data_IF_001471444833
#
_entry.id   IF_001471444833
#
_cell.length_a   1.000
_cell.length_b   1.000
_cell.length_c   1.000
_cell.angle_alpha   90.00
_cell.angle_beta   90.00
_cell.angle_gamma   90.00
#
_symmetry.space_group_name_H-M   'P 1'
#
loop_
_entity.id
_entity.type
_entity.pdbx_description
1 polymer ?
#
# COMPACT_ATOMS: atom_id res chain seq x y z
N UNK A 1 48.46 -27.97 -15.72
CA UNK A 1 47.37 -28.27 -14.98
C UNK A 1 46.92 -26.78 -14.30
N UNK A 2 47.66 -26.76 -13.33
CA UNK A 2 46.94 -25.66 -12.63
C UNK A 2 46.79 -24.15 -12.72
N UNK A 3 47.49 -24.00 -14.24
CA UNK A 3 47.03 -22.46 -15.25
C UNK A 3 45.76 -22.82 -15.82
N UNK A 4 45.53 -23.84 -16.18
CA UNK A 4 44.69 -24.20 -17.24
C UNK A 4 43.33 -24.18 -16.16
N UNK A 5 43.37 -24.73 -15.20
CA UNK A 5 42.17 -24.94 -14.20
C UNK A 5 42.32 -23.52 -13.71
N UNK A 6 42.57 -22.54 -13.01
CA UNK A 6 42.22 -21.12 -13.25
C UNK A 6 41.59 -20.40 -14.27
N UNK A 7 42.17 -20.78 -15.63
CA UNK A 7 41.14 -20.13 -16.64
C UNK A 7 40.42 -20.13 -16.92
N UNK A 8 39.94 -21.67 -16.36
CA UNK A 8 38.66 -22.50 -16.82
C UNK A 8 37.79 -22.01 -15.26
N UNK A 9 37.89 -21.65 -14.67
CA UNK A 9 37.23 -21.26 -12.83
C UNK A 9 37.18 -19.62 -13.57
N UNK A 10 37.89 -18.65 -13.96
CA UNK A 10 37.97 -17.46 -14.05
C UNK A 10 37.11 -17.30 -15.59
N UNK A 11 36.91 -18.19 -16.78
CA UNK A 11 35.70 -18.35 -17.85
C UNK A 11 34.17 -18.31 -17.13
N UNK A 12 34.36 -19.72 -16.18
CA UNK A 12 33.11 -20.03 -15.28
C UNK A 12 32.12 -18.80 -14.67
N UNK A 13 33.20 -18.42 -14.04
CA UNK A 13 32.83 -16.56 -13.38
C UNK A 13 32.37 -16.04 -13.62
N UNK A 14 33.33 -15.21 -14.80
CA UNK A 14 32.65 -14.59 -16.01
C UNK A 14 31.35 -14.98 -16.92
N UNK A 15 30.75 -16.17 -16.89
CA UNK A 15 29.68 -16.62 -17.22
C UNK A 15 28.59 -16.55 -16.60
N UNK A 16 28.88 -16.25 -15.45
CA UNK A 16 27.81 -16.58 -14.22
C UNK A 16 27.40 -15.18 -14.04
N UNK A 17 28.47 -13.73 -13.79
CA UNK A 17 28.56 -12.53 -13.55
C UNK A 17 27.94 -12.32 -14.83
N UNK A 18 28.04 -12.94 -16.17
CA UNK A 18 27.08 -12.11 -17.18
C UNK A 18 25.59 -12.85 -17.34
N UNK A 19 25.19 -13.88 -16.78
CA UNK A 19 23.94 -14.54 -16.82
C UNK A 19 23.51 -14.15 -15.59
N UNK A 20 24.09 -13.74 -14.76
CA UNK A 20 23.07 -12.98 -13.52
C UNK A 20 22.66 -11.80 -14.03
N UNK A 21 23.80 -10.71 -14.23
CA UNK A 21 23.36 -9.52 -15.72
C UNK A 21 22.62 -9.46 -16.61
N UNK A 22 22.47 -10.56 -17.21
CA UNK A 22 21.62 -10.84 -17.71
C UNK A 22 20.27 -10.95 -17.51
N UNK A 23 19.86 -11.41 -16.67
CA UNK A 23 18.64 -11.46 -15.33
C UNK A 23 18.35 -10.48 -14.42
N UNK A 24 19.42 -9.61 -14.16
CA UNK A 24 18.60 -8.96 -13.32
C UNK A 24 18.52 -7.70 -14.63
N UNK A 25 19.21 -7.35 -15.92
CA UNK A 25 18.96 -6.56 -16.58
C UNK A 25 17.10 -7.11 -17.62
N UNK A 26 17.02 -8.53 -17.47
CA UNK A 26 15.56 -8.39 -18.08
C UNK A 26 14.89 -8.49 -17.47
N UNK A 27 14.88 -8.61 -15.78
CA UNK A 27 13.89 -8.77 -14.60
C UNK A 27 13.29 -6.98 -14.78
N UNK A 28 14.99 -5.86 -15.01
CA UNK A 28 14.64 -4.85 -14.69
C UNK A 28 13.74 -4.40 -15.92
N UNK A 29 13.94 -4.71 -17.18
CA UNK A 29 13.56 -3.98 -18.42
C UNK A 29 11.78 -4.58 -18.80
N UNK A 30 11.65 -6.07 -18.54
CA UNK A 30 10.57 -6.35 -18.57
C UNK A 30 9.90 -7.02 -17.41
N UNK A 31 10.14 -6.64 -15.90
CA UNK A 31 9.17 -7.20 -15.38
C UNK A 31 8.34 -5.91 -15.19
N UNK A 32 7.08 -5.99 -15.86
CA UNK A 32 6.01 -5.56 -16.20
C UNK A 32 4.75 -6.55 -16.56
N UNK A 33 3.88 -6.08 -16.48
CA UNK A 33 2.27 -6.03 -17.67
C UNK A 33 2.21 -5.86 -18.92
N UNK A 34 1.66 -6.49 -19.59
CA UNK A 34 1.52 -5.93 -20.74
C UNK A 34 0.09 -5.80 -20.82
N UNK A 35 -0.73 -6.16 -19.95
CA UNK A 35 -2.45 -6.49 -20.14
C UNK A 35 -2.56 -4.84 -19.48
N UNK A 36 -3.55 -4.45 -20.67
CA UNK A 36 -3.90 -2.68 -20.86
C UNK A 36 -4.85 -3.39 -19.75
N UNK A 37 -5.39 -2.43 -19.01
CA UNK A 37 -6.75 -2.34 -17.87
C UNK A 37 -8.00 -1.60 -18.58
N UNK A 38 -9.24 -2.83 -18.21
CA UNK A 38 -10.08 -2.57 -17.99
C UNK A 38 -11.10 -1.52 -16.87
N UNK A 39 -12.02 -1.27 -16.86
CA UNK A 39 -12.68 -0.57 -16.00
C UNK A 39 -12.21 0.68 -15.29
N UNK A 40 -11.83 1.22 -16.14
CA UNK A 40 -10.60 2.61 -15.08
C UNK A 40 -11.77 3.47 -15.08
N UNK A 41 -11.43 4.04 -13.68
CA UNK A 41 -12.35 4.93 -12.58
C UNK A 41 -11.84 6.55 -13.20
N UNK A 42 -13.11 7.28 -13.98
CA UNK A 42 -12.86 8.57 -14.11
C UNK A 42 -12.54 9.11 -12.67
N UNK A 43 -11.81 9.92 -12.40
CA UNK A 43 -11.75 10.98 -11.48
C UNK A 43 -12.89 11.70 -11.18
N UNK A 44 -13.35 11.60 -9.69
CA UNK A 44 -14.55 12.27 -9.43
C UNK A 44 -13.87 13.23 -8.37
N UNK A 45 -15.12 14.74 -8.10
CA UNK A 45 -14.47 15.76 -7.43
C UNK A 45 -14.53 14.92 -5.89
N UNK A 46 -13.58 15.47 -5.22
CA UNK A 46 -13.65 15.06 -3.90
C UNK A 46 -14.71 15.84 -2.59
N UNK A 47 -15.18 14.60 -2.22
CA UNK A 47 -15.86 15.26 -0.97
C UNK A 47 -15.46 15.12 0.60
N UNK A 48 -15.40 16.17 1.26
CA UNK A 48 -15.16 16.20 2.50
C UNK A 48 -15.61 14.64 3.04
N UNK A 49 -14.85 13.99 3.85
CA UNK A 49 -15.43 13.13 4.80
C UNK A 49 -16.57 13.91 5.95
N UNK A 50 -16.37 14.98 5.91
CA UNK A 50 -17.47 15.90 7.00
C UNK A 50 -16.47 16.11 8.08
N UNK A 51 -15.08 15.31 8.72
CA UNK A 51 -15.00 15.22 10.20
C UNK A 51 -13.31 14.68 10.30
N UNK A 52 -12.88 14.47 11.42
CA UNK A 52 -11.11 14.07 11.37
C UNK A 52 -11.23 12.80 10.62
N UNK A 53 -10.42 11.98 10.15
CA UNK A 53 -9.60 11.04 9.51
C UNK A 53 -8.83 10.69 10.64
N UNK A 54 -8.61 9.13 11.10
CA UNK A 54 -7.54 8.72 11.67
C UNK A 54 -6.60 7.27 10.57
N UNK A 55 -5.28 8.22 10.66
CA UNK A 55 -4.67 7.12 9.65
C UNK A 55 -3.90 6.10 10.19
N UNK A 56 -4.27 5.07 10.22
CA UNK A 56 -2.66 3.95 10.62
C UNK A 56 -1.89 3.58 9.42
N UNK A 57 -0.66 3.64 10.16
CA UNK A 57 0.43 3.63 9.26
C UNK A 57 1.25 4.83 8.91
N UNK A 58 0.64 5.99 9.22
CA UNK A 58 0.76 7.79 8.70
C UNK A 58 2.37 8.04 8.66
N UNK A 59 2.94 7.16 9.54
CA UNK A 59 4.26 7.77 10.08
C UNK A 59 5.34 7.71 8.48
N UNK A 60 4.92 7.55 7.88
CA UNK A 60 6.19 7.17 6.72
C UNK A 60 5.35 6.24 5.44
N UNK A 61 6.38 6.50 3.70
CA UNK A 61 5.96 6.31 3.13
C UNK A 61 4.39 6.26 2.53
N UNK A 62 3.71 5.72 2.12
CA UNK A 62 2.75 5.82 1.27
C UNK A 62 1.57 6.56 2.64
N UNK A 63 1.81 6.13 3.84
CA UNK A 63 0.54 6.81 4.94
C UNK A 63 0.93 7.99 5.12
N UNK A 64 2.35 8.67 5.41
CA UNK A 64 3.34 10.37 5.47
C UNK A 64 2.62 10.71 4.06
N UNK A 65 2.57 10.19 3.23
CA UNK A 65 2.04 10.87 1.45
C UNK A 65 0.51 11.48 1.69
N UNK A 66 -0.13 10.11 1.96
CA UNK A 66 -1.32 10.14 2.66
C UNK A 66 -1.89 11.71 3.70
N UNK A 67 -1.21 11.77 5.03
CA UNK A 67 -1.05 12.46 5.56
C UNK A 67 -1.19 13.77 4.82
N UNK A 68 0.01 13.80 4.26
CA UNK A 68 0.36 14.96 3.74
C UNK A 68 -0.88 15.64 2.61
N UNK A 69 -1.18 14.60 2.05
CA UNK A 69 -2.32 15.27 0.42
C UNK A 69 -3.74 15.12 1.65
N UNK A 70 -4.06 14.46 2.60
CA UNK A 70 -5.40 15.00 3.15
C UNK A 70 -5.12 16.44 4.37
N UNK A 71 -4.02 16.78 4.37
CA UNK A 71 -3.31 18.36 5.09
C UNK A 71 -3.54 19.41 3.94
N UNK A 72 -3.23 19.01 2.65
CA UNK A 72 -3.30 20.38 1.57
C UNK A 72 -4.54 19.99 1.21
N UNK A 73 -5.38 19.31 1.61
CA UNK A 73 -7.20 19.43 1.59
C UNK A 73 -7.71 19.96 2.67
N UNK A 74 -6.94 20.81 3.64
CA UNK A 74 -7.25 21.13 5.00
C UNK A 74 -8.41 20.54 5.72
N UNK A 75 -8.43 18.89 5.41
CA UNK A 75 -8.69 17.68 6.49
C UNK A 75 -8.06 18.00 7.74
N UNK A 76 -9.18 17.60 8.73
CA UNK A 76 -8.29 17.41 9.99
C UNK A 76 -8.05 15.80 10.13
N UNK A 77 -6.64 15.72 10.81
CA UNK A 77 -6.26 14.21 10.49
C UNK A 77 -5.16 13.87 12.00
N UNK A 78 -5.46 12.84 12.41
CA UNK A 78 -4.97 12.60 13.58
C UNK A 78 -4.08 10.84 13.27
N UNK A 79 -2.94 10.65 13.51
CA UNK A 79 -2.36 9.42 13.02
C UNK A 79 -2.07 8.47 14.21
N UNK A 80 -2.30 7.63 14.19
CA UNK A 80 -2.02 6.33 15.30
C UNK A 80 -0.80 5.83 15.03
N UNK A 81 0.48 6.35 16.21
CA UNK A 81 1.44 5.76 16.24
C UNK A 81 1.79 5.14 16.99
N UNK A 82 2.94 3.91 17.34
CA UNK A 82 3.50 3.46 18.52
C UNK A 82 4.05 4.21 18.93
N UNK A 83 4.52 4.17 20.88
CA UNK A 83 4.89 4.77 21.13
C UNK A 83 6.97 5.43 21.31
N UNK A 84 7.32 3.87 20.17
CA UNK A 84 8.33 4.45 19.97
C UNK A 84 8.49 4.93 18.50
N UNK A 85 7.63 5.57 17.89
CA UNK A 85 7.43 5.95 16.59
C UNK A 85 8.10 7.41 16.16
N UNK A 86 8.67 7.48 15.28
CA UNK A 86 9.39 9.06 14.81
C UNK A 86 8.12 9.81 14.27
N UNK A 87 7.83 10.99 15.38
CA UNK A 87 6.76 11.54 14.79
C UNK A 87 7.13 12.73 13.84
N UNK A 88 8.41 12.84 13.97
CA UNK A 88 8.78 14.25 13.64
C UNK A 88 8.52 14.83 12.30
N UNK A 89 7.85 14.29 11.14
CA UNK A 89 7.37 14.88 10.04
C UNK A 89 5.98 14.76 10.48
N UNK A 90 5.03 14.23 11.13
CA UNK A 90 3.81 14.49 11.24
C UNK A 90 3.97 15.86 12.36
N UNK A 91 4.61 16.33 12.96
CA UNK A 91 4.63 17.52 14.22
C UNK A 91 5.25 18.41 13.06
N UNK A 92 5.90 18.38 12.09
CA UNK A 92 5.99 19.87 11.19
C UNK A 92 4.68 19.02 10.09
N UNK A 93 3.94 18.88 9.76
CA UNK A 93 2.40 19.00 9.37
C UNK A 93 1.42 19.02 10.22
N UNK A 94 2.06 19.33 11.74
CA UNK A 94 0.98 19.83 12.84
C UNK A 94 -0.90 19.49 12.75
N UNK A 95 -0.30 17.97 12.80
CA UNK A 95 -1.54 16.81 12.97
C UNK A 95 -1.28 16.16 13.79
N UNK A 96 -2.63 15.94 14.88
CA UNK A 96 -2.70 15.26 16.00
C UNK A 96 -2.29 13.45 16.17
N UNK A 97 -1.66 13.56 17.08
CA UNK A 97 -1.24 12.03 17.22
C UNK A 97 -1.58 11.32 18.32
N UNK A 98 -1.86 9.70 18.24
CA UNK A 98 -3.11 9.05 19.58
C UNK A 98 -1.73 7.84 19.35
N UNK A 99 -1.66 7.73 20.13
CA UNK A 99 -0.59 6.24 20.71
C UNK A 99 -1.38 4.93 20.78
N UNK A 100 -1.19 4.10 19.92
CA UNK A 100 -1.59 2.89 19.22
C UNK A 100 -0.97 1.72 18.56
N UNK A 101 -0.73 0.69 19.45
CA UNK A 101 0.09 -0.63 18.36
C UNK A 101 -1.24 -1.05 18.11
N UNK A 102 -1.51 -1.61 16.51
CA UNK A 102 -2.24 -2.12 15.92
C UNK A 102 -2.20 -3.60 16.49
N UNK A 103 -1.30 -4.23 16.96
CA UNK A 103 -1.36 -5.53 17.46
C UNK A 103 -2.02 -5.48 18.96
N UNK A 104 -2.41 -4.44 19.90
CA UNK A 104 -3.17 -4.37 20.87
C UNK A 104 -4.24 -3.55 20.44
N UNK A 105 -5.26 -5.05 20.29
CA UNK A 105 -7.02 -4.25 20.11
C UNK A 105 -7.15 -3.03 21.40
N UNK A 106 -6.86 -3.29 22.46
CA UNK A 106 -7.46 -2.09 23.39
C UNK A 106 -6.87 -0.76 23.43
N UNK A 107 -5.81 -0.34 22.56
CA UNK A 107 -5.10 0.51 22.40
C UNK A 107 -5.59 1.08 21.47
N UNK A 108 -5.86 0.19 20.52
CA UNK A 108 -6.56 0.26 18.57
C UNK A 108 -7.91 1.25 19.33
N UNK A 109 -8.50 0.18 20.55
CA UNK A 109 -9.99 0.99 20.79
C UNK A 109 -10.15 2.22 21.15
N UNK A 110 -9.48 2.06 22.35
CA UNK A 110 -9.08 3.87 23.44
C UNK A 110 -8.70 5.13 21.70
N UNK A 111 -7.91 4.71 20.97
CA UNK A 111 -7.45 5.63 19.81
C UNK A 111 -8.97 5.67 19.22
N UNK A 112 -9.37 4.50 18.59
CA UNK A 112 -11.06 4.66 18.23
C UNK A 112 -11.77 5.41 18.76
N UNK A 113 -12.18 5.23 19.92
CA UNK A 113 -13.25 6.11 21.06
C UNK A 113 -12.14 7.65 21.60
N UNK A 114 -10.90 7.81 21.15
CA UNK A 114 -10.68 9.38 21.73
C UNK A 114 -11.04 10.36 20.84
N UNK A 115 -11.83 9.98 19.73
CA UNK A 115 -12.90 11.15 18.94
C UNK A 115 -13.59 10.79 17.98
N UNK A 116 -14.67 11.42 17.25
CA UNK A 116 -15.40 11.07 16.94
C UNK A 116 -14.84 10.93 15.04
N UNK A 117 -14.13 9.85 15.01
CA UNK A 117 -13.72 10.31 13.64
C UNK A 117 -14.90 9.73 12.20
N UNK A 118 -14.89 10.44 11.25
CA UNK A 118 -15.30 10.16 10.05
C UNK A 118 -15.08 9.37 8.94
N UNK A 119 -13.74 9.15 9.28
CA UNK A 119 -12.91 7.97 8.34
C UNK A 119 -11.78 7.10 9.42
N UNK A 120 -11.34 5.87 8.81
CA UNK A 120 -10.10 4.99 9.09
C UNK A 120 -9.51 5.05 7.62
N UNK A 121 -8.03 5.63 7.37
CA UNK A 121 -7.61 4.72 6.36
C UNK A 121 -5.71 3.88 7.08
N UNK A 122 -6.33 2.83 6.55
CA UNK A 122 -5.25 1.67 6.84
C UNK A 122 -4.25 1.49 5.82
N UNK A 123 -2.71 2.31 6.04
CA UNK A 123 -1.94 1.48 5.49
C UNK A 123 -0.89 0.71 6.09
N UNK A 124 -1.46 -0.02 7.27
CA UNK A 124 -0.63 -0.71 8.18
C UNK A 124 -0.02 -2.50 7.39
N UNK A 125 1.23 -2.54 7.53
CA UNK A 125 1.50 -3.54 6.44
C UNK A 125 3.38 -3.88 7.33
N UNK A 126 3.81 -5.08 7.18
CA UNK A 126 5.26 -5.45 7.50
C UNK A 126 6.42 -4.50 7.50
N UNK A 127 7.27 -4.02 8.33
CA UNK A 127 8.18 -3.32 8.00
C UNK A 127 9.51 -4.19 8.05
N UNK A 128 10.56 -3.50 7.24
CA UNK A 128 11.70 -4.33 7.09
C UNK A 128 12.55 -4.80 8.51
N UNK A 129 13.10 -5.35 8.40
CA UNK A 129 13.38 -5.77 9.97
C UNK A 129 12.21 -6.19 11.33
N UNK A 130 10.97 -6.19 10.89
CA UNK A 130 9.91 -6.50 12.01
C UNK A 130 9.07 -7.74 11.58
N UNK A 131 9.81 -8.70 10.65
CA UNK A 131 8.71 -9.80 10.11
C UNK A 131 8.20 -10.38 11.12
N UNK A 132 8.82 -10.46 12.29
CA UNK A 132 8.02 -11.34 13.72
C UNK A 132 6.87 -10.47 14.35
N UNK A 133 6.40 -9.07 14.09
CA UNK A 133 5.53 -8.55 14.29
C UNK A 133 4.78 -7.93 12.66
N UNK A 134 3.74 -8.71 12.45
CA UNK A 134 3.01 -8.79 11.34
C UNK A 134 1.91 -8.08 11.38
N UNK A 135 1.47 -6.54 11.27
CA UNK A 135 0.59 -6.24 11.45
C UNK A 135 -0.57 -6.17 10.23
N UNK A 136 -0.03 -6.84 9.14
CA UNK A 136 -0.80 -7.30 8.06
C UNK A 136 -2.22 -7.57 8.01
N UNK A 137 -2.59 -8.95 9.17
CA UNK A 137 -3.90 -9.61 8.98
C UNK A 137 -4.37 -8.79 10.59
N UNK A 138 -3.56 -9.37 11.66
CA UNK A 138 -4.06 -9.00 12.98
C UNK A 138 -3.92 -7.52 13.31
N UNK A 139 -3.46 -6.84 13.06
CA UNK A 139 -3.19 -5.43 13.02
C UNK A 139 -4.64 -4.66 12.40
N UNK A 140 -4.84 -4.90 11.40
CA UNK A 140 -5.75 -4.70 10.12
C UNK A 140 -7.18 -5.27 10.82
N UNK A 141 -7.16 -6.02 11.41
CA UNK A 141 -8.54 -7.33 11.92
C UNK A 141 -8.73 -6.10 13.33
N UNK A 142 -8.00 -5.74 14.28
CA UNK A 142 -8.17 -5.31 15.21
C UNK A 142 -8.56 -3.78 15.09
N UNK A 143 -8.23 -3.01 14.00
CA UNK A 143 -8.56 -1.61 13.53
C UNK A 143 -9.87 -1.96 12.46
N UNK A 144 -10.14 -2.92 12.06
CA UNK A 144 -11.49 -2.80 11.22
C UNK A 144 -12.85 -2.98 12.22
N UNK A 145 -12.16 -4.00 13.38
CA UNK A 145 -13.30 -4.20 14.18
C UNK A 145 -13.37 -3.38 15.23
N UNK A 146 -12.43 -2.54 15.71
CA UNK A 146 -12.56 -1.13 16.82
C UNK A 146 -13.04 0.11 15.95
N UNK A 147 -13.11 0.42 14.17
CA UNK A 147 -13.87 1.16 13.49
C UNK A 147 -15.57 0.88 13.57
N UNK A 148 -15.84 -0.58 13.51
CA UNK A 148 -17.00 -0.78 13.52
C UNK A 148 -17.48 -0.53 14.48
N UNK A 149 -16.77 -0.88 15.89
CA UNK A 149 -17.34 -0.70 17.17
C UNK A 149 -17.70 0.86 17.80
N UNK A 150 -17.04 2.01 16.97
CA UNK A 150 -16.77 3.12 17.38
C UNK A 150 -18.26 3.91 16.22
N UNK A 151 -18.24 2.87 15.40
CA UNK A 151 -19.62 3.89 14.28
C UNK A 151 -18.54 4.45 13.53
N UNK A 152 -17.69 4.54 13.03
CA UNK A 152 -16.95 4.88 12.09
C UNK A 152 -17.46 4.15 10.89
N UNK A 153 -17.91 4.57 9.82
CA UNK A 153 -18.35 3.73 8.57
C UNK A 153 -17.58 3.86 7.21
N UNK A 154 -16.62 4.94 7.23
CA UNK A 154 -15.82 5.47 5.53
C UNK A 154 -14.55 4.24 5.86
N UNK A 155 -13.84 3.51 5.80
CA UNK A 155 -12.65 3.06 5.56
C UNK A 155 -11.99 2.72 4.31
N UNK A 156 -10.79 3.02 3.87
CA UNK A 156 -9.61 3.10 3.11
C UNK A 156 -8.69 2.09 3.36
N UNK A 157 -8.42 1.10 2.80
CA UNK A 157 -7.67 0.12 3.16
C UNK A 157 -6.97 -0.23 1.79
N UNK A 158 -5.34 0.27 2.28
CA UNK A 158 -3.84 -0.12 1.36
C UNK A 158 -3.41 -1.27 1.23
N UNK A 159 -3.56 -2.31 0.60
CA UNK A 159 -2.99 -3.67 0.46
C UNK A 159 -1.99 -4.10 -0.26
N UNK A 160 -2.48 -5.15 -1.27
CA UNK A 160 -1.20 -5.33 -2.14
C UNK A 160 -1.79 -6.24 -3.38
N UNK A 161 -0.85 -6.17 -4.41
CA UNK A 161 -1.28 -6.54 -6.03
C UNK A 161 -1.34 -8.07 -5.78
N UNK A 162 -1.80 -8.81 -6.06
CA UNK A 162 -1.66 -10.48 -5.75
C UNK A 162 -2.83 -10.59 -4.28
N UNK A 163 -3.48 -9.93 -3.42
CA UNK A 163 -4.07 -10.41 -2.63
C UNK A 163 -5.99 -10.83 -3.28
N UNK A 164 -6.48 -11.97 -2.68
CA UNK A 164 -7.38 -12.74 -3.36
C UNK A 164 -8.02 -12.58 -4.74
N UNK A 165 -8.45 -12.00 -5.39
CA UNK A 165 -8.93 -12.57 -6.65
C UNK A 165 -7.53 -11.66 -8.09
N UNK A 166 -6.61 -10.77 -7.26
CA UNK A 166 -5.34 -10.39 -8.29
C UNK A 166 -4.09 -11.40 -7.92
N UNK A 167 -4.19 -12.59 -7.79
CA UNK A 167 -3.28 -13.13 -7.92
C UNK A 167 -2.57 -13.54 -8.82
N UNK A 168 -2.95 -13.20 -9.96
CA UNK A 168 -2.56 -13.57 -11.36
C UNK A 168 -1.69 -12.40 -11.78
N UNK A 169 -2.25 -11.21 -11.23
CA UNK A 169 -1.55 -9.77 -11.52
C UNK A 169 -0.20 -9.68 -11.24
N UNK A 170 0.17 -10.17 -9.59
CA UNK A 170 1.13 -9.72 -9.60
C UNK A 170 2.59 -10.84 -10.06
N UNK A 171 3.76 -10.57 -10.86
CA UNK A 171 4.91 -11.28 -11.40
C UNK A 171 5.01 -11.89 -10.02
N UNK A 172 5.69 -12.99 -11.03
CA UNK A 172 5.74 -14.97 -10.53
C UNK A 172 6.57 -14.65 -9.27
N UNK A 173 7.73 -13.97 -9.37
CA UNK A 173 8.53 -13.68 -8.38
C UNK A 173 8.38 -12.94 -7.61
N UNK A 174 8.08 -12.20 -7.34
CA UNK A 174 7.15 -10.71 -6.59
C UNK A 174 6.18 -11.59 -5.67
N UNK A 175 5.36 -12.52 -6.49
CA UNK A 175 4.11 -13.68 -5.74
C UNK A 175 4.78 -14.14 -4.80
N UNK A 176 6.14 -15.33 -5.42
CA UNK A 176 7.20 -15.79 -4.47
C UNK A 176 7.14 -15.29 -3.03
N UNK A 177 8.18 -14.00 -3.04
CA UNK A 177 8.23 -13.52 -2.08
C UNK A 177 7.71 -13.01 -1.27
N UNK A 178 6.14 -12.10 -1.84
CA UNK A 178 5.19 -11.85 -1.04
C UNK A 178 4.26 -12.76 -0.68
N UNK A 179 4.61 -13.98 -0.78
CA UNK A 179 3.52 -15.19 -0.35
C UNK A 179 3.05 -14.69 1.48
N UNK A 180 3.55 -15.10 2.05
CA UNK A 180 2.83 -14.43 3.54
C UNK A 180 2.30 -13.38 3.40
N UNK A 181 2.61 -12.01 3.10
CA UNK A 181 2.30 -11.01 2.78
C UNK A 181 0.86 -10.89 2.36
N UNK A 182 0.90 -11.36 1.36
CA UNK A 182 -0.22 -11.60 0.30
C UNK A 182 -1.48 -12.15 1.02
N UNK A 183 -0.95 -13.49 1.64
CA UNK A 183 -1.93 -14.83 2.54
C UNK A 183 -2.29 -13.68 3.72
N UNK A 184 -1.69 -12.61 4.19
CA UNK A 184 -2.86 -12.15 5.42
C UNK A 184 -3.38 -10.97 4.81
N UNK A 185 -2.98 -10.20 3.80
CA UNK A 185 -3.74 -9.07 3.46
C UNK A 185 -4.99 -9.65 2.68
N UNK A 186 -5.36 -10.78 2.12
CA UNK A 186 -6.05 -11.56 1.59
C UNK A 186 -6.97 -11.56 2.98
N UNK A 187 -6.43 -11.85 3.89
CA UNK A 187 -7.60 -12.26 5.12
C UNK A 187 -7.94 -11.51 5.88
N UNK A 188 -7.22 -9.73 6.01
CA UNK A 188 -7.29 -9.10 6.17
C UNK A 188 -8.68 -8.04 5.28
N UNK A 189 -8.78 -8.41 4.14
CA UNK A 189 -9.25 -7.95 2.74
C UNK A 189 -11.07 -8.75 2.98
N UNK A 190 -10.58 -9.74 3.29
CA UNK A 190 -12.02 -10.59 3.66
C UNK A 190 -12.69 -10.25 4.62
N UNK A 191 -11.89 -9.94 6.00
CA UNK A 191 -12.46 -9.60 7.40
C UNK A 191 -13.22 -8.19 6.74
N UNK A 192 -12.67 -7.30 6.42
CA UNK A 192 -12.75 -6.05 6.18
C UNK A 192 -14.59 -6.30 5.12
N UNK A 193 -14.18 -7.06 3.59
CA UNK A 193 -15.75 -6.95 3.25
C UNK A 193 -16.91 -7.59 4.24
N UNK A 194 -16.52 -8.38 5.12
CA UNK A 194 -17.59 -8.65 5.93
C UNK A 194 -18.19 -7.69 7.30
N UNK A 195 -16.97 -6.87 7.55
CA UNK A 195 -17.30 -6.00 8.91
C UNK A 195 -18.66 -5.09 8.38
N UNK A 196 -19.33 -4.68 7.24
CA UNK A 196 -20.39 -3.50 7.58
C UNK A 196 -19.72 -2.40 7.21
N UNK A 197 -19.05 -2.39 6.47
CA UNK A 197 -18.25 -0.35 6.97
C UNK A 197 -18.11 -0.44 5.13
N UNK A 198 -18.20 0.71 4.72
CA UNK A 198 -18.32 1.37 3.74
C UNK A 198 -16.67 1.67 3.63
N UNK A 199 -16.12 0.40 3.03
CA UNK A 199 -14.89 0.25 2.58
C UNK A 199 -14.36 0.68 1.22
N UNK A 200 -13.44 0.63 1.27
CA UNK A 200 -12.82 0.70 -0.39
C UNK A 200 -11.14 0.22 -0.40
N UNK A 201 -10.73 -1.20 -0.94
CA UNK A 201 -9.73 -1.89 -1.12
C UNK A 201 -8.73 -1.10 -2.31
N UNK A 202 -7.31 -0.88 -2.04
CA UNK A 202 -6.46 -0.47 -2.68
C UNK A 202 -5.59 -1.42 -3.28
N UNK A 203 -4.99 -1.63 -4.00
CA UNK A 203 -4.18 -2.55 -4.21
C UNK A 203 -3.03 -2.11 -4.95
N UNK A 204 -2.04 -1.58 -4.79
CA UNK A 204 -0.83 -1.25 -5.28
C UNK A 204 0.11 -2.47 -5.67
N UNK A 205 0.83 -2.28 -7.22
CA UNK A 205 1.75 -3.09 -7.16
C UNK A 205 3.25 -2.75 -6.67
N UNK A 206 3.91 -2.86 -7.58
CA UNK A 206 5.57 -2.44 -7.10
C UNK A 206 5.55 -1.02 -6.80
N UNK A 207 5.90 -0.57 -5.66
CA UNK A 207 6.23 0.61 -4.86
C UNK A 207 7.32 1.56 -4.67
N UNK A 208 7.61 3.02 -4.94
CA UNK A 208 8.98 3.46 -5.70
C UNK A 208 8.98 4.77 -4.50
N UNK A 209 9.78 5.70 -3.96
CA UNK A 209 9.98 6.83 -3.45
C UNK A 209 10.42 7.90 -4.78
N UNK A 210 9.36 8.01 -5.54
CA UNK A 210 9.56 8.67 -7.00
C UNK A 210 8.62 9.98 -7.26
N UNK A 211 9.14 11.28 -7.43
CA UNK A 211 8.10 12.28 -7.75
C UNK A 211 6.66 11.39 -8.48
N UNK A 212 5.48 12.27 -8.41
CA UNK A 212 4.22 11.84 -9.09
C UNK A 212 4.14 12.26 -10.33
N UNK A 213 3.39 10.94 -10.99
CA UNK A 213 3.33 11.74 -12.40
C UNK A 213 1.90 11.95 -12.61
N UNK A 214 0.97 11.88 -11.85
CA UNK A 214 -0.51 12.50 -12.06
C UNK A 214 -0.93 11.75 -13.03
N UNK A 215 -0.97 10.41 -13.36
CA UNK A 215 -1.38 9.80 -14.46
C UNK A 215 -1.69 8.69 -13.83
N UNK A 216 -1.47 8.23 -12.71
CA UNK A 216 -2.03 7.27 -11.61
C UNK A 216 -3.88 6.86 -11.69
N UNK A 217 -4.69 5.76 -11.58
CA UNK A 217 -5.73 5.78 -12.08
C UNK A 217 -6.42 4.06 -11.02
N UNK A 218 -7.46 4.71 -10.33
CA UNK A 218 -7.97 3.25 -10.25
C UNK A 218 -8.99 2.69 -10.89
N UNK A 219 -8.15 1.12 -10.68
CA UNK A 219 -8.99 0.56 -11.77
C UNK A 219 -9.48 -0.78 -11.43
N UNK A 220 -11.00 -1.54 -11.73
CA UNK A 220 -11.61 -2.42 -11.30
C UNK A 220 -11.26 -3.68 -11.99
N UNK A 221 -10.72 -3.72 -12.07
CA UNK A 221 -9.54 -5.04 -12.70
C UNK A 221 -8.49 -5.76 -11.65
N UNK A 222 -8.70 -6.72 -11.17
CA UNK A 222 -7.84 -7.75 -10.77
C UNK A 222 -7.04 -8.45 -11.20
N UNK A 223 -6.64 -8.23 -12.94
CA UNK A 223 -5.24 -8.40 -13.72
C UNK A 223 -4.58 -6.82 -14.00
N UNK A 224 -4.81 -5.88 -13.35
CA UNK A 224 -3.98 -4.89 -13.71
C UNK A 224 -2.80 -5.02 -12.87
N UNK A 225 -1.47 -4.51 -13.35
CA UNK A 225 0.01 -4.15 -12.85
C UNK A 225 0.45 -3.28 -13.23
N UNK A 226 1.13 -2.34 -12.50
CA UNK A 226 1.74 -1.41 -12.68
C UNK A 226 2.54 -0.93 -11.54
N UNK A 227 3.58 -0.42 -12.15
CA UNK A 227 4.99 -0.11 -10.67
C UNK A 227 3.77 2.12 -10.32
N UNK A 228 3.93 1.73 -9.33
CA UNK A 228 3.45 3.20 -8.89
C UNK A 228 4.31 4.22 -7.55
N UNK A 229 4.78 4.97 -7.66
CA UNK A 229 5.00 6.08 -7.02
C UNK A 229 4.34 6.45 -5.25
N UNK A 230 4.35 6.61 -4.30
CA UNK A 230 3.98 6.41 -3.12
C UNK A 230 2.84 7.67 -3.06
N UNK A 231 3.59 8.61 -3.60
CA UNK A 231 2.97 10.18 -3.71
C UNK A 231 1.15 10.18 -4.66
N UNK A 232 1.58 9.17 -5.76
CA UNK A 232 0.76 8.91 -6.85
C UNK A 232 -0.71 8.38 -5.94
N UNK A 233 -0.08 7.37 -5.32
CA UNK A 233 -0.87 5.86 -4.32
C UNK A 233 -1.63 6.58 -3.42
N UNK A 234 -0.88 8.00 -3.14
CA UNK A 234 -1.86 8.88 -1.60
C UNK A 234 -2.71 9.34 -2.18
N UNK A 235 -2.44 10.64 -3.74
CA UNK A 235 -3.48 10.51 -4.28
C UNK A 235 -4.99 10.10 -4.22
N UNK A 236 -4.33 8.59 -4.66
CA UNK A 236 -5.59 7.31 -5.60
C UNK A 236 -6.54 7.37 -4.14
N UNK A 237 -6.00 7.06 -2.85
CA UNK A 237 -6.42 7.10 -1.71
C UNK A 237 -7.30 7.86 -1.37
N UNK A 238 -6.94 9.18 -1.30
CA UNK A 238 -7.41 10.51 -0.92
C UNK A 238 -8.46 10.90 -1.74
N UNK A 239 -8.21 10.56 -3.21
CA UNK A 239 -9.72 10.63 -4.10
C UNK A 239 -10.38 9.63 -3.59
N UNK A 240 -10.31 8.20 -3.17
CA UNK A 240 -11.03 7.10 -2.42
C UNK A 240 -11.94 7.30 -1.71
N UNK A 241 -11.11 8.35 -0.70
CA UNK A 241 -12.10 8.55 0.67
C UNK A 241 -13.13 9.48 0.22
N UNK A 242 -12.74 10.37 -0.25
CA UNK A 242 -13.76 11.66 -0.79
C UNK A 242 -15.04 11.55 -1.59
N UNK A 243 -14.54 9.77 -2.85
CA UNK A 243 -15.58 9.81 -3.51
C UNK A 243 -16.76 8.05 -3.05
N UNK A 244 -17.78 8.60 -2.80
CA UNK A 244 -18.74 7.53 -2.21
C UNK A 244 -19.32 6.54 -3.49
N UNK A 245 -19.02 7.15 -4.41
CA UNK A 245 -18.90 5.81 -5.82
C UNK A 245 -17.60 5.15 -5.65
N UNK A 246 -16.79 4.65 -4.60
CA UNK A 246 -15.79 3.51 -4.17
C UNK A 246 -16.45 2.66 -3.16
N UNK A 247 -17.17 3.07 -2.48
CA UNK A 247 -17.69 2.11 -1.52
C UNK A 247 -17.87 0.82 -1.77
N UNK A 248 -17.52 0.11 -1.06
CA UNK A 248 -17.85 -1.93 -1.50
C UNK A 248 -17.10 -2.64 -2.65
N UNK A 249 -16.15 -1.16 -3.27
CA UNK A 249 -15.20 -1.85 -4.49
C UNK A 249 -13.29 -1.99 -4.27
N UNK A 250 -13.08 -2.74 -4.84
CA UNK A 250 -11.68 -3.27 -4.70
C UNK A 250 -10.88 -3.00 -6.29
N UNK A 251 -9.89 -2.05 -6.06
CA UNK A 251 -8.95 -1.36 -6.77
C UNK A 251 -7.93 -2.02 -6.85
N UNK A 252 -7.19 -2.06 -8.45
CA UNK A 252 -5.71 -2.24 -8.57
C UNK A 252 -5.34 -0.67 -8.73
N UNK A 253 -4.29 -0.42 -8.11
CA UNK A 253 -3.80 1.23 -7.99
C UNK A 253 -2.94 0.77 -9.67
N UNK A 254 -3.04 1.93 -10.59
CA UNK A 254 -2.05 1.29 -11.72
C UNK A 254 -1.95 2.61 -12.80
N UNK A 255 -0.54 3.05 -12.87
CA UNK A 255 0.07 4.15 -13.56
C UNK A 255 0.17 3.55 -14.61
N UNK A 256 -0.15 4.18 -15.88
CA UNK A 256 0.57 3.66 -17.29
C UNK A 256 1.42 3.92 -17.85
N UNK A 257 1.89 4.99 -17.02
CA UNK A 257 3.55 5.24 -17.26
C UNK A 257 4.50 4.59 -16.74
N UNK A 258 4.17 3.38 -16.20
CA UNK A 258 5.03 2.79 -14.75
C UNK A 258 4.73 1.35 -15.11
N UNK A 259 4.97 1.19 -16.22
CA UNK A 259 4.09 -0.70 -16.60
C UNK A 259 5.52 -1.25 -16.19
N UNK A 260 6.86 -1.09 -16.34
CA UNK A 260 7.67 -1.91 -16.09
C UNK A 260 8.98 -1.62 -15.01
N UNK A 261 9.46 -1.88 -14.27
CA UNK A 261 10.30 -1.14 -13.32
C UNK A 261 11.50 -0.68 -13.86
N UNK A 262 12.13 -0.45 -14.89
CA UNK A 262 12.53 0.64 -15.92
C UNK A 262 12.32 1.95 -15.54
N UNK A 263 10.77 1.84 -16.20
CA UNK A 263 10.15 3.07 -16.35
C UNK A 263 9.39 3.96 -15.03
N UNK A 264 9.90 2.89 -13.31
CA UNK A 264 9.63 3.29 -12.50
C UNK A 264 10.79 4.78 -11.61
N UNK A 265 12.00 4.09 -12.13
CA UNK A 265 12.79 5.15 -11.88
C UNK A 265 13.63 5.72 -13.29
N UNK A 266 13.52 6.39 -14.57
CA UNK A 266 14.09 6.30 -15.44
C UNK A 266 12.84 6.31 -16.15
#
# INVERSE_FOLDING_TARGET
MKKFLLGTLKAIGGLIVALVLFVLGYFFWWSGSSHDPVNVRAAASYVSPGGPVLVFGGTRGTGLEIVRKLRERGEAVTVAVRSTSNTSELEKLGVSTVIADALDAEQVNAALTSSSYAAVISTLGTTRGEQHKRPDYIGNRNVIDAAKAAGVKRFVFITVIGAGDSAEAAPGFSRRFLAEVIALKTQAEDHLRASGLDYTIIRPGGLGDVPATGTALLVEDPKAFSFIGRADLADLAVQALGDPATIGKTYAAYDPSRKTMSKMYF
#
